data_IF_263727088986
#
_entry.id   IF_263727088986
#
_cell.length_a   1.000
_cell.length_b   1.000
_cell.length_c   1.000
_cell.angle_alpha   90.00
_cell.angle_beta   90.00
_cell.angle_gamma   90.00
#
_symmetry.space_group_name_H-M   'P 1'
#
loop_
_entity.id
_entity.type
_entity.pdbx_description
1 polymer ?
#
# COMPACT_ATOMS: atom_id res chain seq x y z
N UNK A 1 14.55 -14.59 1.75
CA UNK A 1 14.16 -14.35 3.20
C UNK A 1 15.76 -12.76 3.58
N UNK A 2 15.44 -11.76 4.23
CA UNK A 2 16.03 -11.06 4.83
C UNK A 2 15.65 -10.71 6.25
N UNK A 3 17.14 -10.61 6.62
CA UNK A 3 16.79 -10.93 8.14
C UNK A 3 17.52 -9.94 8.71
N UNK A 4 16.82 -8.76 9.46
CA UNK A 4 17.27 -7.54 10.39
C UNK A 4 17.90 -8.09 11.96
N UNK A 5 19.41 -8.12 11.76
CA UNK A 5 19.95 -8.80 13.06
C UNK A 5 20.04 -7.22 13.85
N UNK A 6 19.77 -7.97 15.34
CA UNK A 6 20.05 -6.96 16.11
C UNK A 6 21.59 -6.68 15.63
N UNK A 7 21.94 -5.20 16.60
CA UNK A 7 23.21 -4.61 15.82
C UNK A 7 24.44 -5.40 17.60
N UNK A 8 24.50 -6.60 16.96
CA UNK A 8 25.36 -7.73 17.68
C UNK A 8 25.70 -9.14 17.24
N UNK A 9 26.67 -9.78 18.21
CA UNK A 9 26.44 -11.20 17.95
C UNK A 9 25.51 -11.69 18.71
N UNK A 10 25.15 -13.06 18.02
CA UNK A 10 23.96 -13.60 18.62
C UNK A 10 24.72 -14.68 19.68
N UNK A 11 24.13 -14.54 20.73
CA UNK A 11 24.49 -14.99 21.48
C UNK A 11 23.90 -16.23 22.54
N UNK A 12 22.37 -16.54 22.14
CA UNK A 12 21.17 -17.48 22.99
C UNK A 12 20.58 -17.96 21.67
N UNK A 13 20.03 -19.14 21.60
CA UNK A 13 19.12 -19.45 20.35
C UNK A 13 17.49 -18.82 20.78
N UNK A 14 17.63 -18.50 21.71
CA UNK A 14 15.72 -17.47 22.32
C UNK A 14 16.09 -16.13 21.57
N UNK A 15 17.31 -15.55 20.98
CA UNK A 15 17.29 -14.17 20.19
C UNK A 15 16.55 -13.74 19.28
N UNK A 16 15.82 -12.37 19.23
CA UNK A 16 15.04 -12.61 18.40
C UNK A 16 15.32 -11.41 17.25
N UNK A 17 15.27 -11.67 15.97
CA UNK A 17 14.86 -11.24 14.18
C UNK A 17 13.80 -10.77 13.63
N UNK A 18 14.34 -9.67 13.24
CA UNK A 18 12.96 -9.61 12.40
C UNK A 18 13.28 -9.98 10.87
N UNK A 19 12.46 -10.99 10.37
CA UNK A 19 12.36 -11.31 9.36
C UNK A 19 10.88 -10.84 7.95
N UNK A 20 11.82 -10.69 6.91
CA UNK A 20 10.95 -10.35 5.75
C UNK A 20 10.85 -11.49 4.80
N UNK A 21 9.83 -11.87 4.27
CA UNK A 21 9.72 -13.48 3.81
C UNK A 21 9.67 -12.71 2.46
N UNK A 22 10.68 -12.51 1.52
CA UNK A 22 10.72 -11.92 0.59
C UNK A 22 10.03 -12.75 -1.06
N UNK A 23 9.23 -13.60 -0.32
CA UNK A 23 8.50 -14.44 -1.55
C UNK A 23 7.08 -13.88 -1.66
N UNK A 24 6.52 -13.71 -0.12
CA UNK A 24 5.59 -13.75 -0.17
C UNK A 24 4.65 -12.62 0.30
N UNK A 25 6.15 -11.07 1.15
CA UNK A 25 5.76 -9.84 1.48
C UNK A 25 5.99 -9.45 2.69
N UNK A 26 5.11 -10.43 3.60
CA UNK A 26 4.72 -10.53 4.67
C UNK A 26 6.13 -10.43 6.46
N UNK A 27 6.02 -9.96 7.20
CA UNK A 27 7.32 -10.00 8.23
C UNK A 27 6.81 -10.69 9.16
N UNK A 28 8.04 -11.33 10.28
CA UNK A 28 7.85 -11.72 11.72
C UNK A 28 8.52 -11.52 12.64
N UNK A 29 8.46 -11.45 13.74
CA UNK A 29 9.68 -11.93 14.39
C UNK A 29 10.13 -13.08 14.96
N UNK A 30 11.01 -13.98 15.10
CA UNK A 30 11.20 -15.35 14.79
C UNK A 30 12.50 -15.12 15.76
N UNK A 31 12.61 -16.10 16.60
CA UNK A 31 13.74 -16.74 17.49
C UNK A 31 15.04 -17.02 16.32
N UNK A 32 16.17 -17.44 16.53
CA UNK A 32 17.41 -17.64 16.19
C UNK A 32 17.34 -19.38 15.75
N UNK A 33 16.91 -19.85 17.17
CA UNK A 33 16.30 -21.17 16.36
C UNK A 33 15.40 -21.82 15.32
N UNK A 34 15.12 -20.50 14.71
CA UNK A 34 13.51 -21.37 13.59
C UNK A 34 14.58 -20.73 12.26
N UNK A 35 15.71 -19.75 12.67
CA UNK A 35 17.08 -19.61 11.27
C UNK A 35 18.00 -20.36 10.68
N UNK A 36 18.08 -20.63 9.54
CA UNK A 36 19.48 -21.07 8.99
C UNK A 36 20.07 -20.34 7.91
N UNK A 37 21.33 -20.62 7.81
CA UNK A 37 22.05 -19.92 6.75
C UNK A 37 21.32 -20.67 5.32
N UNK A 38 21.37 -19.48 4.53
CA UNK A 38 20.26 -19.86 2.89
C UNK A 38 21.58 -20.56 2.38
N UNK A 39 21.38 -21.76 1.67
CA UNK A 39 22.09 -22.30 0.57
C UNK A 39 22.31 -21.36 -0.35
N UNK A 40 23.75 -21.08 -1.13
CA UNK A 40 24.24 -20.62 -2.49
C UNK A 40 23.33 -20.59 -3.45
N UNK A 41 22.75 -21.83 -3.90
CA UNK A 41 21.94 -22.57 -4.94
C UNK A 41 20.57 -21.69 -4.96
N UNK A 42 19.90 -21.02 -3.72
CA UNK A 42 18.86 -20.41 -3.68
C UNK A 42 18.90 -19.20 -3.79
N UNK A 43 20.10 -18.67 -3.18
CA UNK A 43 20.60 -17.18 -2.68
C UNK A 43 20.44 -16.16 -4.39
N UNK A 44 20.59 -17.41 -5.51
CA UNK A 44 20.79 -16.60 -6.68
C UNK A 44 19.40 -16.05 -7.28
N UNK A 45 17.99 -16.48 -6.67
CA UNK A 45 16.55 -15.98 -7.31
C UNK A 45 16.06 -14.87 -6.95
N UNK A 46 15.64 -13.32 -7.39
CA UNK A 46 15.26 -12.67 -6.87
C UNK A 46 13.76 -13.17 -5.91
N UNK A 47 13.79 -12.05 -4.85
CA UNK A 47 12.64 -11.90 -4.04
C UNK A 47 11.43 -11.97 -5.29
N UNK A 48 9.91 -13.16 -5.18
CA UNK A 48 9.02 -12.99 -5.72
C UNK A 48 8.30 -11.77 -5.56
N UNK A 49 8.16 -11.46 -4.96
CA UNK A 49 7.43 -10.18 -3.64
C UNK A 49 7.69 -9.28 -4.55
N UNK A 50 6.82 -8.51 -5.25
CA UNK A 50 6.54 -6.98 -5.87
C UNK A 50 5.96 -5.91 -5.14
N UNK A 51 6.37 -5.35 -4.67
CA UNK A 51 5.88 -3.83 -3.15
C UNK A 51 5.16 -3.43 -4.63
N UNK A 52 3.53 -3.12 -4.19
CA UNK A 52 2.77 -2.61 -4.69
C UNK A 52 1.62 -1.59 -4.06
N UNK A 53 1.70 -0.52 -4.31
CA UNK A 53 0.47 0.31 -4.50
C UNK A 53 -0.68 1.00 -5.27
N UNK A 54 -1.62 0.73 -3.84
CA UNK A 54 -2.93 1.22 -5.53
C UNK A 54 -2.71 2.46 -6.04
N UNK A 55 -2.68 2.58 -7.11
CA UNK A 55 -2.64 3.66 -8.24
C UNK A 55 -3.81 4.61 -8.10
N UNK A 56 -4.13 6.07 -8.20
CA UNK A 56 -5.17 7.26 -8.23
C UNK A 56 -5.90 7.15 -6.80
N UNK A 57 -5.57 6.48 -6.06
CA UNK A 57 -6.37 6.52 -5.06
C UNK A 57 -5.27 6.63 -3.87
N UNK A 58 -5.71 7.55 -2.44
CA UNK A 58 -4.97 7.82 -1.31
C UNK A 58 -6.57 6.92 -0.21
N UNK A 59 -5.89 6.22 0.21
CA UNK A 59 -6.34 5.53 1.56
C UNK A 59 -5.67 5.82 3.13
N UNK A 60 -7.06 6.54 3.80
CA UNK A 60 -6.55 6.69 4.91
C UNK A 60 -5.67 6.21 6.09
N UNK A 61 -4.59 6.45 6.81
CA UNK A 61 -3.93 5.47 7.09
C UNK A 61 -4.55 5.03 8.40
N UNK A 62 -3.80 4.02 9.03
CA UNK A 62 -4.06 3.42 9.93
C UNK A 62 -5.18 3.81 11.50
N UNK A 63 -4.38 5.56 11.63
CA UNK A 63 -4.83 5.56 12.93
C UNK A 63 -6.14 7.43 12.35
N UNK A 64 -6.51 7.22 10.89
CA UNK A 64 -6.77 8.45 10.67
C UNK A 64 -8.89 7.98 10.88
N UNK A 65 -9.30 8.35 10.66
CA UNK A 65 -11.03 8.29 10.36
C UNK A 65 -11.29 7.56 9.21
N UNK A 66 -11.68 6.13 9.37
CA UNK A 66 -11.99 5.08 8.16
C UNK A 66 -10.44 4.55 7.68
N UNK A 67 -9.85 4.53 8.51
CA UNK A 67 -8.41 3.63 8.27
C UNK A 67 -8.58 2.35 8.60
N UNK A 68 -9.16 1.87 9.68
CA UNK A 68 -9.25 0.63 10.37
C UNK A 68 -10.48 0.08 9.03
N UNK A 69 -11.77 0.15 8.88
CA UNK A 69 -12.22 0.08 7.80
C UNK A 69 -11.98 -0.32 6.38
N UNK A 70 -11.40 1.04 5.50
CA UNK A 70 -10.40 0.76 4.61
C UNK A 70 -9.18 -0.36 4.95
N UNK A 71 -8.53 -0.75 5.85
CA UNK A 71 -7.89 -1.79 5.75
C UNK A 71 -8.56 -3.51 5.54
N UNK A 72 -9.65 -3.07 6.71
CA UNK A 72 -10.25 -4.57 7.10
C UNK A 72 -10.81 -5.01 5.26
N UNK A 73 -11.98 -4.15 4.73
CA UNK A 73 -12.13 -3.89 3.08
C UNK A 73 -11.34 -4.64 2.38
N UNK A 74 -9.80 -3.39 2.32
CA UNK A 74 -9.00 -3.70 1.11
C UNK A 74 -8.43 -5.70 2.25
N UNK A 75 -8.40 -5.91 3.11
CA UNK A 75 -7.77 -7.21 3.45
C UNK A 75 -9.11 -8.30 2.74
N UNK A 76 -10.51 -7.95 2.51
CA UNK A 76 -11.43 -8.62 2.40
C UNK A 76 -11.04 -8.95 0.59
N UNK A 77 -11.32 -8.29 -0.11
CA UNK A 77 -11.14 -7.69 -0.88
C UNK A 77 -9.89 -8.63 -1.73
N UNK A 78 -8.71 -8.86 -1.23
CA UNK A 78 -7.69 -9.37 -1.38
C UNK A 78 -7.37 -10.36 -1.22
N UNK A 79 -7.56 -10.85 0.33
CA UNK A 79 -6.93 -11.91 1.00
C UNK A 79 -8.13 -12.75 1.79
N UNK A 80 -9.33 -12.73 1.11
CA UNK A 80 -10.50 -13.97 1.43
C UNK A 80 -10.02 -15.00 0.78
N UNK A 81 -9.16 -15.10 0.12
CA UNK A 81 -9.02 -16.78 -0.66
C UNK A 81 -7.54 -16.81 -1.68
N UNK A 82 -7.24 -17.68 -1.87
CA UNK A 82 -6.43 -17.46 -3.61
C UNK A 82 -7.34 -17.04 -4.67
N UNK A 83 -6.39 -15.87 -5.05
CA UNK A 83 -7.20 -15.04 -6.12
C UNK A 83 -6.57 -14.73 -6.28
N UNK A 84 -6.78 -14.09 -7.91
CA UNK A 84 -6.12 -13.76 -8.86
C UNK A 84 -6.48 -12.24 -9.92
N UNK A 85 -5.63 -11.40 -9.69
CA UNK A 85 -6.34 -10.48 -10.38
C UNK A 85 -5.08 -10.46 -11.41
N UNK A 86 -5.70 -9.22 -12.71
CA UNK A 86 -4.97 -8.04 -13.53
C UNK A 86 -4.33 -7.06 -12.84
N UNK A 87 -3.48 -6.96 -13.11
CA UNK A 87 -2.52 -5.83 -12.66
C UNK A 87 -2.05 -5.23 -13.91
N UNK A 88 -2.59 -4.05 -13.89
CA UNK A 88 -2.05 -2.80 -14.75
C UNK A 88 -0.86 -1.81 -14.49
N UNK A 89 0.28 -1.49 -14.61
CA UNK A 89 0.84 -1.05 -13.99
C UNK A 89 1.01 0.73 -14.41
N UNK A 90 0.81 1.79 -13.58
CA UNK A 90 0.79 2.87 -13.93
C UNK A 90 1.62 3.37 -13.96
N UNK A 91 2.64 3.50 -12.96
CA UNK A 91 3.45 4.24 -12.55
C UNK A 91 4.23 3.29 -11.61
N UNK A 92 5.72 3.40 -11.78
CA UNK A 92 6.87 3.18 -11.37
C UNK A 92 7.48 3.63 -10.27
N UNK A 93 7.77 3.70 -8.52
CA UNK A 93 8.69 4.86 -8.05
C UNK A 93 9.90 4.22 -7.40
N UNK A 94 10.93 4.48 -7.81
CA UNK A 94 12.46 3.59 -7.21
C UNK A 94 12.78 4.78 -6.40
N UNK A 95 12.35 5.87 -5.75
CA UNK A 95 12.53 6.36 -4.55
C UNK A 95 11.93 5.55 -3.33
N UNK A 96 11.49 4.53 -3.49
CA UNK A 96 11.23 3.39 -2.58
C UNK A 96 12.33 2.67 -1.39
N UNK A 97 13.74 2.65 -1.82
CA UNK A 97 14.83 1.85 -1.77
C UNK A 97 15.15 2.30 -0.37
N UNK A 98 14.74 3.24 0.51
CA UNK A 98 15.15 3.18 1.41
C UNK A 98 14.30 3.28 3.09
N UNK A 99 13.39 2.87 2.88
CA UNK A 99 12.36 1.95 3.99
C UNK A 99 12.59 0.87 4.24
N UNK A 100 13.34 1.04 5.64
CA UNK A 100 13.75 -0.75 6.79
C UNK A 100 12.70 -0.86 7.22
N UNK A 101 12.51 -2.51 6.69
CA UNK A 101 11.40 -3.03 6.94
C UNK A 101 10.14 -3.46 6.26
N UNK A 102 10.22 -2.80 5.23
CA UNK A 102 9.34 -2.90 4.10
C UNK A 102 9.71 -3.26 2.60
N UNK A 103 9.85 -4.29 2.01
CA UNK A 103 10.18 -4.24 0.87
C UNK A 103 11.28 -3.54 0.02
N UNK A 104 12.16 -4.21 -0.17
CA UNK A 104 12.92 -2.80 -0.71
C UNK A 104 12.75 -2.74 -2.56
N UNK A 105 12.54 -1.75 -2.52
CA UNK A 105 12.86 -1.66 -3.95
C UNK A 105 11.69 -0.70 -4.97
N UNK A 106 11.49 -0.99 -6.16
CA UNK A 106 10.77 -0.01 -6.65
C UNK A 106 9.30 -0.61 -6.21
N UNK A 107 8.16 0.44 -5.91
CA UNK A 107 7.06 0.56 -6.30
C UNK A 107 5.94 0.50 -7.36
N UNK A 108 5.27 -0.29 -7.33
CA UNK A 108 4.88 -0.33 -8.48
C UNK A 108 3.18 0.44 -8.07
N UNK A 109 2.74 1.31 -8.99
CA UNK A 109 1.68 1.48 -8.79
C UNK A 109 0.50 1.40 -9.43
N UNK A 110 -0.44 0.36 -8.83
CA UNK A 110 -1.25 -0.67 -9.99
C UNK A 110 -2.64 -0.45 -9.92
N UNK A 111 -3.43 -0.43 -10.90
CA UNK A 111 -4.56 -0.64 -11.02
C UNK A 111 -4.75 -2.47 -10.99
N UNK A 112 -5.21 -2.54 -9.98
CA UNK A 112 -6.16 -4.06 -9.29
C UNK A 112 -7.44 -4.47 -10.21
N UNK A 113 -7.52 -5.30 -11.12
CA UNK A 113 -8.81 -5.57 -11.60
C UNK A 113 -8.93 -7.03 -11.58
N UNK A 114 -10.31 -7.12 -10.74
CA UNK A 114 -10.65 -8.48 -10.47
C UNK A 114 -11.16 -9.10 -11.76
N UNK A 115 -10.65 -10.41 -12.07
CA UNK A 115 -11.23 -10.68 -13.41
C UNK A 115 -13.23 -11.31 -13.55
N UNK A 116 -13.23 -11.95 -12.31
CA UNK A 116 -14.58 -12.57 -12.28
C UNK A 116 -15.56 -10.87 -12.40
N UNK A 117 -15.59 -9.75 -11.88
CA UNK A 117 -16.35 -8.56 -11.83
C UNK A 117 -15.97 -7.63 -12.70
N UNK A 118 -14.87 -7.75 -12.96
CA UNK A 118 -14.41 -6.73 -14.04
C UNK A 118 -14.51 -5.35 -13.50
N UNK A 119 -14.63 -5.17 -12.24
CA UNK A 119 -14.29 -4.32 -11.60
C UNK A 119 -12.91 -3.93 -10.64
N UNK A 120 -11.91 -2.72 -10.36
CA UNK A 120 -11.12 -2.57 -10.00
C UNK A 120 -11.10 -2.27 -8.49
N UNK A 121 -10.54 -2.92 -7.75
CA UNK A 121 -10.08 -2.68 -6.20
C UNK A 121 -10.29 -1.68 -5.56
N UNK A 122 -9.45 -1.03 -6.89
CA UNK A 122 -8.98 0.98 -6.58
C UNK A 122 -10.35 1.68 -7.34
N UNK A 123 -11.39 1.58 -7.61
CA UNK A 123 -12.99 1.80 -7.89
C UNK A 123 -13.54 1.74 -6.72
N UNK A 124 -13.43 0.49 -6.22
CA UNK A 124 -14.43 0.01 -5.21
C UNK A 124 -14.12 0.77 -3.99
N UNK A 125 -12.96 0.92 -3.65
CA UNK A 125 -12.44 1.45 -2.57
C UNK A 125 -13.35 2.92 -2.92
N UNK A 126 -13.09 3.65 -3.82
CA UNK A 126 -13.52 5.06 -3.95
C UNK A 126 -15.42 4.93 -3.77
N UNK A 127 -16.07 3.99 -4.65
CA UNK A 127 -17.30 3.59 -4.66
C UNK A 127 -17.75 3.61 -2.82
N UNK A 128 -16.73 2.71 -1.99
CA UNK A 128 -17.54 2.77 -0.74
C UNK A 128 -17.14 3.60 0.19
N UNK A 129 -16.18 4.85 -0.26
CA UNK A 129 -15.72 6.05 0.46
C UNK A 129 -14.63 5.91 1.05
N UNK A 130 -13.79 4.39 1.20
CA UNK A 130 -12.62 4.22 1.84
C UNK A 130 -11.47 4.82 1.52
N UNK A 131 -11.95 5.61 0.22
CA UNK A 131 -10.06 6.11 -0.35
C UNK A 131 -10.67 7.17 -1.09
N UNK A 132 -10.02 8.48 -1.50
CA UNK A 132 -10.52 9.36 -2.46
C UNK A 132 -9.02 9.53 -3.23
N UNK A 133 -9.71 10.34 -4.20
CA UNK A 133 -8.46 10.09 -5.31
C UNK A 133 -7.29 11.00 -5.23
N UNK A 134 -6.47 10.81 -5.43
CA UNK A 134 -5.24 11.38 -5.87
C UNK A 134 -5.07 12.79 -6.47
N UNK A 135 -4.64 13.89 -6.64
CA UNK A 135 -4.55 15.07 -7.30
C UNK A 135 -4.13 14.78 -8.78
N UNK A 136 -5.00 14.53 -9.64
CA UNK A 136 -4.82 14.02 -11.10
C UNK A 136 -3.19 15.12 -11.36
N UNK A 137 -2.53 14.48 -12.33
CA UNK A 137 -1.49 15.26 -13.49
C UNK A 137 -1.81 16.48 -14.50
N UNK A 138 -1.12 16.95 -14.65
CA UNK A 138 -1.77 18.71 -15.43
C UNK A 138 -1.83 17.95 -16.96
N UNK A 139 -1.51 16.97 -17.76
CA UNK A 139 -1.30 15.90 -18.82
C UNK A 139 -1.41 14.48 -18.16
N UNK A 140 -2.17 13.78 -19.30
CA UNK A 140 -2.34 12.52 -19.06
C UNK A 140 -2.26 11.85 -20.63
N UNK A 141 -2.27 11.07 -20.77
CA UNK A 141 -3.01 10.39 -22.11
C UNK A 141 -4.88 10.25 -21.91
N UNK A 142 -5.27 10.22 -23.30
CA UNK A 142 -6.49 10.47 -22.97
C UNK A 142 -7.23 9.25 -22.57
N UNK A 143 -6.69 7.71 -23.04
CA UNK A 143 -7.23 6.59 -22.32
C UNK A 143 -7.29 6.65 -20.94
N UNK A 144 -5.66 7.11 -20.25
CA UNK A 144 -5.94 7.72 -18.74
C UNK A 144 -6.55 8.54 -18.00
N UNK A 145 -6.70 9.57 -19.27
CA UNK A 145 -8.23 10.17 -18.66
C UNK A 145 -9.39 9.83 -18.20
N UNK A 146 -10.21 9.02 -19.41
CA UNK A 146 -10.45 8.43 -19.52
C UNK A 146 -11.15 7.70 -17.86
N UNK A 147 -10.19 6.64 -17.56
CA UNK A 147 -10.47 5.90 -16.35
C UNK A 147 -9.98 6.67 -15.37
N UNK A 148 -9.27 8.12 -15.26
CA UNK A 148 -9.43 8.73 -14.13
C UNK A 148 -10.84 9.47 -14.58
N UNK A 149 -11.51 9.58 -14.92
CA UNK A 149 -13.16 10.50 -15.31
C UNK A 149 -13.92 9.00 -14.65
N UNK A 150 -14.19 7.78 -14.90
CA UNK A 150 -14.54 6.94 -13.94
C UNK A 150 -14.12 6.59 -12.88
N UNK A 151 -13.08 6.81 -12.33
CA UNK A 151 -12.73 7.36 -11.23
C UNK A 151 -13.15 8.16 -9.93
N UNK A 152 -13.56 9.10 -10.58
CA UNK A 152 -14.17 10.12 -10.30
C UNK A 152 -15.43 10.33 -10.13
N UNK A 153 -16.33 9.69 -11.24
CA UNK A 153 -17.85 9.16 -10.68
C UNK A 153 -18.04 8.25 -9.44
N UNK A 154 -16.72 7.52 -9.43
CA UNK A 154 -17.15 6.61 -8.62
C UNK A 154 -16.87 7.24 -7.10
N UNK A 155 -16.09 8.03 -7.08
CA UNK A 155 -15.87 8.95 -6.06
C UNK A 155 -17.17 9.85 -5.59
N UNK A 156 -17.51 10.62 -6.45
CA UNK A 156 -18.60 11.43 -6.51
C UNK A 156 -20.00 11.00 -5.80
N UNK A 157 -20.55 9.98 -6.57
CA UNK A 157 -21.24 8.49 -6.18
C UNK A 157 -21.45 8.40 -4.70
N UNK A 158 -20.32 8.22 -4.27
CA UNK A 158 -20.25 8.47 -2.71
C UNK A 158 -20.14 9.56 -1.82
N UNK A 159 -19.55 10.81 -2.44
CA UNK A 159 -19.85 11.66 -1.93
C UNK A 159 -21.63 12.30 -1.54
N UNK A 160 -22.19 12.07 -2.69
CA UNK A 160 -23.34 11.88 -2.94
C UNK A 160 -24.60 11.42 -2.04
N UNK A 161 -24.16 10.05 -1.74
CA UNK A 161 -24.38 9.02 -0.84
C UNK A 161 -24.12 8.94 0.88
N UNK A 162 -22.91 9.54 0.91
CA UNK A 162 -22.18 10.54 2.27
C UNK A 162 -21.74 8.75 2.80
N UNK A 163 -21.21 7.84 1.81
CA UNK A 163 -20.52 6.85 2.11
C UNK A 163 -19.32 7.06 3.29
N UNK A 164 -19.03 6.49 4.26
CA UNK A 164 -17.83 5.95 4.92
C UNK A 164 -17.46 7.65 5.33
N UNK A 165 -16.08 8.14 4.41
CA UNK A 165 -15.06 9.17 4.81
C UNK A 165 -16.14 10.41 4.51
N UNK A 166 -17.24 10.28 3.85
CA UNK A 166 -17.77 11.17 3.15
C UNK A 166 -19.26 11.52 4.41
N UNK A 167 -19.39 10.73 5.37
CA UNK A 167 -20.05 10.98 6.40
C UNK A 167 -20.82 12.22 6.77
N UNK A 168 -19.71 13.32 7.06
CA UNK A 168 -19.74 14.41 7.67
C UNK A 168 -19.61 15.85 6.64
N UNK A 169 -19.79 15.08 5.36
CA UNK A 169 -19.20 16.17 4.31
C UNK A 169 -17.82 15.91 3.75
N UNK A 170 -17.30 17.27 2.88
CA UNK A 170 -16.06 16.81 2.19
C UNK A 170 -14.93 16.77 2.89
N UNK A 171 -14.28 16.10 2.87
CA UNK A 171 -13.35 15.94 3.74
C UNK A 171 -11.63 16.85 2.51
N UNK A 172 -12.03 16.82 1.56
CA UNK A 172 -11.04 17.88 1.01
C UNK A 172 -10.97 19.45 1.50
N UNK A 173 -11.94 19.43 2.64
CA UNK A 173 -12.53 21.07 3.34
C UNK A 173 -11.15 21.01 4.34
N UNK A 174 -11.05 20.12 5.43
CA UNK A 174 -10.27 20.30 6.42
C UNK A 174 -8.73 19.70 6.82
N UNK A 175 -8.25 18.95 5.19
CA UNK A 175 -6.72 18.52 6.17
C UNK A 175 -5.35 19.05 4.83
N UNK A 176 -5.84 20.37 3.89
CA UNK A 176 -5.18 20.81 3.04
C UNK A 176 -4.12 22.06 3.59
N UNK A 177 -4.38 22.69 4.92
CA UNK A 177 -4.12 24.08 5.18
C UNK A 177 -3.45 23.78 6.91
N UNK A 178 -2.67 23.01 7.15
CA UNK A 178 -1.58 23.04 7.97
C UNK A 178 -0.32 22.34 7.38
N UNK A 179 0.28 23.35 7.25
CA UNK A 179 1.64 23.57 7.03
C UNK A 179 2.31 23.14 8.09
N UNK A 180 3.45 21.66 7.96
CA UNK A 180 4.20 21.70 9.39
C UNK A 180 4.87 22.44 10.03
N UNK A 181 4.65 22.83 11.05
CA UNK A 181 5.51 24.33 11.83
C UNK A 181 7.29 23.75 12.11
N UNK A 182 8.04 24.19 10.88
CA UNK A 182 9.42 24.11 11.11
C UNK A 182 9.73 24.41 12.86
N UNK A 183 10.28 23.50 13.20
CA UNK A 183 11.08 24.09 15.11
C UNK A 183 11.90 25.45 14.40
N UNK A 184 11.38 26.34 14.93
CA UNK A 184 12.43 27.60 14.97
C UNK A 184 13.76 27.51 15.89
N UNK A 185 14.90 27.21 14.98
CA UNK A 185 16.33 26.99 15.49
C UNK A 185 17.14 28.65 16.58
N UNK A 186 16.55 27.84 17.64
CA UNK A 186 17.33 28.97 18.59
C UNK A 186 18.90 29.34 17.88
N UNK A 187 19.19 30.50 17.89
CA UNK A 187 20.31 30.92 17.83
C UNK A 187 20.55 31.06 18.91
#
# INVERSE_FOLDING_TARGET
>A
MIVNAPRGAVESSKDKFEVFYVDYGNQEVVSYSQLRPLEASVSSSPGLAQLCSLAHVKVPGLEDDYGQEAAYRLSELLLSGPKEFGAVIEEKDTSGGKVKGQGTGTIFLVTLVDPESDVSVNATLLKEGLARMEKRKRWEPKEKQQALDELEKHQTEAREKRCAMWEYGDVESDEEDIPARKPAGKR
#
